data_IF_766511311334
#
_entry.id   IF_766511311334
#
_cell.length_a   1.000
_cell.length_b   1.000
_cell.length_c   1.000
_cell.angle_alpha   90.00
_cell.angle_beta   90.00
_cell.angle_gamma   90.00
#
_symmetry.space_group_name_H-M   'P 1'
#
loop_
_entity.id
_entity.type
_entity.pdbx_description
1 polymer ?
#
# COMPACT_ATOMS: atom_id res chain seq x y z
N UNK A 1 -1.75 7.74 37.12
CA UNK A 1 -3.02 7.57 36.49
C UNK A 1 -3.62 8.40 35.90
N UNK A 2 -3.62 9.37 37.27
CA UNK A 2 -4.77 10.60 36.96
C UNK A 2 -4.40 11.68 36.10
N UNK A 3 -3.17 11.77 36.19
CA UNK A 3 -2.66 13.05 35.07
C UNK A 3 -2.35 12.47 33.36
N UNK A 4 -1.96 11.40 33.82
CA UNK A 4 -2.19 10.85 32.06
C UNK A 4 -3.49 10.87 31.37
N UNK A 5 -4.84 10.53 32.09
CA UNK A 5 -5.84 11.28 31.87
C UNK A 5 -6.30 12.20 31.33
N UNK A 6 -6.24 13.14 32.49
CA UNK A 6 -5.59 14.60 32.50
C UNK A 6 -5.17 15.17 31.05
N UNK A 7 -3.65 14.64 31.08
CA UNK A 7 -3.26 15.28 29.63
C UNK A 7 -4.15 14.63 28.44
N UNK A 8 -4.88 13.28 28.09
CA UNK A 8 -4.74 13.30 26.80
C UNK A 8 -6.21 13.25 26.43
N UNK A 9 -7.41 14.17 27.60
CA UNK A 9 -8.09 14.93 27.66
C UNK A 9 -7.92 16.68 27.45
N UNK A 10 -6.66 16.80 27.42
CA UNK A 10 -6.77 18.17 27.46
C UNK A 10 -6.11 19.00 26.05
N UNK A 11 -6.65 20.04 26.36
CA UNK A 11 -6.38 20.70 24.98
C UNK A 11 -4.86 21.13 24.68
N UNK A 12 -4.12 21.06 23.73
CA UNK A 12 -4.51 19.95 22.60
C UNK A 12 -4.35 18.97 22.34
N UNK A 13 -4.06 18.06 23.44
CA UNK A 13 -3.76 16.40 23.20
C UNK A 13 -4.87 15.40 22.88
N UNK A 14 -5.72 16.16 22.99
CA UNK A 14 -7.18 15.81 22.89
C UNK A 14 -7.88 15.68 21.09
N UNK A 15 -7.45 16.58 20.68
CA UNK A 15 -7.53 16.59 18.91
C UNK A 15 -6.97 15.12 18.69
N UNK A 16 -5.68 14.64 18.90
CA UNK A 16 -4.74 13.37 18.46
C UNK A 16 -5.43 11.95 18.77
N UNK A 17 -6.19 12.39 20.40
CA UNK A 17 -7.12 11.50 21.03
C UNK A 17 -8.06 10.68 20.34
N UNK A 18 -9.16 11.58 19.82
CA UNK A 18 -10.34 11.37 18.68
C UNK A 18 -9.53 10.59 17.32
N UNK A 19 -8.20 11.27 17.00
CA UNK A 19 -8.00 10.78 15.87
C UNK A 19 -7.69 9.26 16.06
N UNK A 20 -6.70 9.08 16.89
CA UNK A 20 -6.36 8.02 17.32
C UNK A 20 -7.62 6.61 17.83
N UNK A 21 -8.62 7.35 18.23
CA UNK A 21 -9.95 6.19 18.87
C UNK A 21 -10.65 5.59 17.51
N UNK A 22 -10.59 6.95 16.63
CA UNK A 22 -11.42 6.59 14.95
C UNK A 22 -10.30 5.83 14.36
N UNK A 23 -9.17 5.66 14.08
CA UNK A 23 -8.25 4.31 13.76
C UNK A 23 -8.33 3.60 14.47
N UNK A 24 -8.14 3.26 15.85
CA UNK A 24 -8.73 2.18 16.83
C UNK A 24 -9.86 1.14 16.27
N UNK A 25 -10.70 2.06 15.73
CA UNK A 25 -12.05 1.84 15.89
C UNK A 25 -12.02 0.88 14.12
N UNK A 26 -11.22 1.68 13.05
CA UNK A 26 -11.28 1.23 11.93
C UNK A 26 -10.15 -0.05 11.85
N UNK A 27 -9.10 -0.12 12.61
CA UNK A 27 -8.45 -1.42 13.00
C UNK A 27 -9.31 -2.66 13.89
N UNK A 28 -10.45 -2.06 14.37
CA UNK A 28 -11.13 -3.30 15.08
C UNK A 28 -11.73 -3.90 13.87
N UNK A 29 -12.52 -3.10 12.90
CA UNK A 29 -13.28 -3.39 11.93
C UNK A 29 -12.63 -4.22 10.88
N UNK A 30 -11.19 -3.54 10.46
CA UNK A 30 -10.11 -4.46 9.73
C UNK A 30 -10.04 -5.97 10.54
N UNK A 31 -9.79 -6.36 11.88
CA UNK A 31 -9.46 -7.46 12.26
C UNK A 31 -10.60 -8.00 12.19
N UNK A 32 -12.09 -7.87 12.10
CA UNK A 32 -12.48 -8.91 11.95
C UNK A 32 -13.10 -8.92 10.76
N UNK A 33 -12.34 -8.46 9.55
CA UNK A 33 -12.08 -8.77 7.78
C UNK A 33 -13.79 -8.26 7.43
N UNK A 34 -14.26 -7.16 8.47
CA UNK A 34 -15.28 -6.24 7.70
C UNK A 34 -15.11 -5.16 6.85
N UNK A 35 -13.88 -4.87 6.92
CA UNK A 35 -12.74 -3.75 6.05
C UNK A 35 -12.15 -4.13 5.50
N UNK A 36 -11.54 -4.48 4.06
CA UNK A 36 -10.15 -4.57 3.50
C UNK A 36 -9.09 -3.64 3.77
N UNK A 37 -8.15 -4.03 4.10
CA UNK A 37 -6.90 -2.71 4.40
C UNK A 37 -6.97 -1.93 3.38
N UNK A 38 -6.90 -2.02 1.97
CA UNK A 38 -6.92 -1.47 0.88
C UNK A 38 -8.03 -0.17 0.08
N UNK A 39 -9.24 -0.65 1.39
CA UNK A 39 -10.30 0.20 1.11
C UNK A 39 -10.19 1.92 1.15
N UNK A 40 -9.29 2.27 1.28
CA UNK A 40 -8.29 3.78 1.60
C UNK A 40 -7.38 4.11 0.20
N UNK A 41 -7.34 2.56 -0.11
CA UNK A 41 -5.93 2.46 -1.17
C UNK A 41 -6.41 2.76 -2.96
N UNK A 42 -7.91 3.14 -2.75
CA UNK A 42 -8.80 2.81 -4.12
C UNK A 42 -8.24 3.67 -5.37
N UNK A 43 -7.81 3.50 -6.01
CA UNK A 43 -7.01 3.69 -7.20
C UNK A 43 -6.59 5.47 -7.41
N UNK A 44 -5.37 5.10 -6.76
CA UNK A 44 -4.55 6.36 -6.98
C UNK A 44 -4.33 6.80 -8.45
N UNK A 45 -4.66 5.37 -9.35
CA UNK A 45 -5.38 6.18 -10.51
C UNK A 45 -6.27 7.29 -11.05
N UNK A 46 -5.68 8.80 -10.91
CA UNK A 46 -6.66 9.86 -10.82
C UNK A 46 -7.47 9.36 -12.45
N UNK A 47 -8.31 8.74 -12.41
CA UNK A 47 -9.69 9.01 -13.22
C UNK A 47 -10.36 9.79 -12.25
N UNK A 48 -10.77 11.37 -12.45
CA UNK A 48 -11.19 12.61 -11.32
C UNK A 48 -13.07 12.26 -11.68
N UNK A 49 -13.67 11.29 -11.18
CA UNK A 49 -14.87 11.11 -11.38
C UNK A 49 -15.74 10.65 -10.13
N UNK A 50 -15.14 11.11 -8.85
CA UNK A 50 -15.67 10.54 -6.97
C UNK A 50 -15.90 11.58 -6.77
N UNK A 51 -16.65 12.48 -6.72
CA UNK A 51 -16.91 13.59 -5.56
C UNK A 51 -17.30 13.30 -3.82
N UNK A 52 -16.18 13.00 -3.45
CA UNK A 52 -15.55 12.89 -2.09
C UNK A 52 -14.54 13.38 -1.40
N UNK A 53 -14.95 14.39 -1.05
CA UNK A 53 -13.95 15.81 -0.42
C UNK A 53 -12.45 15.50 -0.92
N UNK A 54 -11.89 15.56 -2.00
CA UNK A 54 -10.64 15.13 -2.40
C UNK A 54 -9.32 15.57 -2.54
N UNK A 55 -10.09 16.77 -1.75
CA UNK A 55 -8.65 18.48 -2.15
C UNK A 55 -7.61 18.35 -0.37
N UNK A 56 -8.38 17.29 0.04
CA UNK A 56 -7.11 16.93 1.49
C UNK A 56 -6.62 15.73 1.11
N UNK A 57 -7.40 14.20 0.20
CA UNK A 57 -7.03 13.55 -0.27
C UNK A 57 -5.69 13.37 -1.43
N UNK A 58 -5.78 14.40 -2.28
CA UNK A 58 -4.94 14.40 -2.98
C UNK A 58 -3.09 14.76 -2.96
N UNK A 59 -3.38 16.13 -1.48
CA UNK A 59 -2.42 16.14 -1.26
C UNK A 59 -1.33 15.17 -0.58
N UNK A 60 -2.24 14.56 0.23
CA UNK A 60 -1.53 13.10 1.35
C UNK A 60 -1.13 12.30 0.48
N UNK A 61 -1.97 12.06 -1.16
CA UNK A 61 -1.40 11.17 -2.14
C UNK A 61 -0.05 11.44 -2.66
N UNK A 62 0.19 12.75 -3.14
CA UNK A 62 1.62 13.98 -3.11
C UNK A 62 2.54 13.41 -2.55
N UNK A 63 1.90 13.68 -1.10
CA UNK A 63 3.20 13.59 0.07
C UNK A 63 3.26 12.45 0.07
N UNK A 64 2.64 11.11 -0.01
CA UNK A 64 3.27 9.78 0.12
C UNK A 64 4.28 9.67 -0.89
N UNK A 65 4.25 10.33 -2.82
CA UNK A 65 5.00 10.03 -3.63
C UNK A 65 6.24 10.93 -3.17
N UNK A 66 6.03 11.99 -2.51
CA UNK A 66 7.62 12.74 -2.51
C UNK A 66 8.38 12.02 -1.60
N UNK A 67 7.49 11.33 -0.47
CA UNK A 67 8.40 11.02 0.76
C UNK A 67 9.25 9.38 0.71
N UNK A 68 8.51 9.01 -1.05
CA UNK A 68 9.05 7.10 -1.43
C UNK A 68 7.99 6.84 -0.29
N UNK A 69 6.80 6.65 -0.02
CA UNK A 69 6.20 5.75 1.21
C UNK A 69 5.21 5.03 0.08
N UNK A 70 5.42 5.25 -1.70
CA UNK A 70 4.46 4.34 -2.38
C UNK A 70 4.74 2.50 -1.72
N UNK A 71 3.30 2.12 -1.85
CA UNK A 71 3.53 0.39 -1.83
C UNK A 71 3.42 0.33 -0.11
N UNK A 72 3.11 1.24 0.60
CA UNK A 72 2.66 1.16 2.00
C UNK A 72 1.38 1.69 2.45
N UNK A 73 0.57 1.02 3.08
CA UNK A 73 -1.18 1.16 3.21
C UNK A 73 -1.64 2.82 3.53
N UNK A 74 -2.29 3.33 3.32
CA UNK A 74 -1.79 5.00 3.47
C UNK A 74 -2.47 4.83 4.86
N UNK A 75 -4.00 3.95 5.50
CA UNK A 75 -4.36 3.52 6.70
C UNK A 75 -2.87 3.78 8.00
N UNK A 76 -1.62 2.84 7.58
CA UNK A 76 -0.77 2.28 8.44
C UNK A 76 0.11 3.47 7.95
N UNK A 77 0.09 4.95 7.49
CA UNK A 77 0.91 6.10 7.50
C UNK A 77 -0.08 7.01 8.28
N UNK A 78 -1.14 7.01 8.31
CA UNK A 78 -2.10 7.59 8.81
C UNK A 78 -2.12 7.79 10.58
N UNK A 79 -2.12 6.33 10.55
CA UNK A 79 -2.10 5.78 12.10
C UNK A 79 -0.43 6.28 12.57
N UNK A 80 0.54 5.91 12.38
CA UNK A 80 2.03 6.24 12.74
C UNK A 80 2.17 7.78 12.84
N UNK A 81 1.32 8.68 11.77
CA UNK A 81 1.49 9.79 11.70
C UNK A 81 0.61 10.64 13.17
N UNK A 82 -0.62 9.84 13.18
CA UNK A 82 -1.34 10.09 14.11
C UNK A 82 -0.75 9.82 15.35
N UNK A 83 -0.03 9.12 15.69
CA UNK A 83 0.31 8.75 16.70
C UNK A 83 1.61 9.24 17.30
N UNK A 84 2.55 9.51 16.16
CA UNK A 84 3.72 10.46 16.45
C UNK A 84 3.20 12.07 16.98
N UNK A 85 2.30 12.45 16.16
CA UNK A 85 1.57 13.94 16.49
C UNK A 85 1.25 13.86 17.93
N UNK A 86 0.19 13.15 18.25
CA UNK A 86 0.16 12.48 19.57
C UNK A 86 1.02 12.58 21.15
N UNK A 87 2.26 12.13 20.64
CA UNK A 87 2.95 11.80 21.52
C UNK A 87 4.07 13.23 21.72
N UNK A 88 4.33 13.87 20.41
CA UNK A 88 4.57 15.36 20.53
C UNK A 88 3.87 16.00 21.33
N UNK A 89 2.35 15.80 20.99
CA UNK A 89 1.24 16.92 21.75
C UNK A 89 1.50 17.03 23.02
N UNK A 90 1.64 15.22 23.63
CA UNK A 90 1.51 14.82 24.98
C UNK A 90 2.68 15.35 25.74
N UNK A 91 4.11 15.30 25.32
CA UNK A 91 5.04 15.62 25.56
C UNK A 91 5.04 17.34 25.59
N UNK A 92 4.62 17.79 24.65
CA UNK A 92 4.50 18.87 24.70
C UNK A 92 3.67 19.87 25.90
N UNK A 93 2.26 19.27 26.51
CA UNK A 93 1.64 19.64 27.72
C UNK A 93 2.17 19.09 28.74
N UNK A 94 2.97 17.78 28.88
CA UNK A 94 3.44 17.25 30.10
C UNK A 94 4.80 18.25 30.56
N UNK A 95 5.37 18.82 29.42
CA UNK A 95 6.90 19.30 29.76
C UNK A 95 6.66 21.21 29.57
N UNK A 96 5.51 21.28 28.83
CA UNK A 96 5.88 22.88 28.29
C UNK A 96 4.61 23.72 29.15
N UNK A 97 3.12 22.88 29.57
CA UNK A 97 2.11 23.41 29.78
C UNK A 97 2.29 23.33 31.44
N UNK A 98 3.41 23.66 32.01
CA UNK A 98 3.14 24.08 34.01
C UNK A 98 2.42 25.23 34.50
N UNK A 99 2.10 26.03 33.17
CA UNK A 99 1.10 27.22 33.42
C UNK A 99 -0.32 26.81 34.12
N UNK A 100 -1.14 27.81 34.39
CA UNK A 100 -2.36 27.31 34.51
C UNK A 100 -3.22 26.71 33.19
N UNK A 101 -3.86 25.75 33.11
CA UNK A 101 -4.74 25.20 32.45
C UNK A 101 -6.03 26.57 32.19
N UNK A 102 -6.46 26.43 30.73
CA UNK A 102 -7.47 27.17 30.92
C UNK A 102 -7.49 29.08 29.93
N UNK A 103 -6.33 29.09 30.22
CA UNK A 103 -5.74 30.55 29.93
C UNK A 103 -5.76 31.00 28.32
N UNK A 104 -6.23 31.87 27.82
CA UNK A 104 -6.48 32.23 26.44
C UNK A 104 -5.01 31.91 25.72
N UNK A 105 -4.01 32.41 26.33
CA UNK A 105 -2.62 32.16 25.96
C UNK A 105 -2.44 30.43 25.83
N UNK A 106 -3.12 29.49 26.99
CA UNK A 106 -2.80 28.72 26.26
C UNK A 106 -3.29 27.31 25.32
N UNK A 107 -5.03 28.00 25.32
CA UNK A 107 -5.37 27.89 23.66
C UNK A 107 -4.82 28.03 22.46
N UNK A 108 -3.90 29.93 22.80
CA UNK A 108 -3.03 29.82 20.89
C UNK A 108 -2.03 29.18 20.97
N UNK A 109 -1.06 29.02 22.09
CA UNK A 109 -0.49 27.72 22.31
C UNK A 109 -0.65 26.84 21.68
N UNK A 110 -1.28 25.73 22.28
CA UNK A 110 -2.26 24.71 21.81
C UNK A 110 -2.48 24.45 20.72
N UNK A 111 -3.19 25.79 19.64
CA UNK A 111 -3.76 25.54 18.50
C UNK A 111 -2.59 25.99 17.38
N UNK A 112 -1.41 26.78 17.92
CA UNK A 112 0.00 26.42 17.01
C UNK A 112 0.77 25.36 16.85
N UNK A 113 0.14 24.14 18.10
CA UNK A 113 1.15 23.30 18.17
C UNK A 113 0.26 22.09 17.96
N UNK A 114 -0.80 21.94 17.23
CA UNK A 114 -1.76 21.04 16.50
C UNK A 114 -0.67 20.85 15.35
N UNK A 115 -0.74 22.23 14.18
CA UNK A 115 0.21 22.00 12.74
C UNK A 115 1.59 21.71 12.79
N UNK A 116 2.57 22.61 14.06
CA UNK A 116 3.44 21.56 14.52
C UNK A 116 4.17 20.35 14.43
N UNK A 117 2.97 19.72 15.60
CA UNK A 117 3.46 18.44 15.82
C UNK A 117 3.05 17.60 14.47
N UNK A 118 2.00 18.24 13.85
CA UNK A 118 2.06 17.46 12.29
C UNK A 118 2.95 17.47 11.57
N UNK A 119 3.35 18.69 11.29
CA UNK A 119 4.52 18.62 10.38
C UNK A 119 5.79 18.44 10.63
N UNK A 120 6.23 17.95 12.23
CA UNK A 120 7.64 17.23 12.46
C UNK A 120 7.05 15.73 12.50
N UNK A 121 5.75 15.22 12.83
CA UNK A 121 5.89 14.06 12.83
C UNK A 121 5.82 13.66 10.95
N UNK A 122 5.04 14.36 10.11
CA UNK A 122 5.37 13.87 8.91
C UNK A 122 6.99 13.35 8.64
N UNK A 123 7.93 13.64 8.51
CA UNK A 123 9.64 13.11 7.95
C UNK A 123 9.74 12.54 8.83
N UNK A 124 9.80 12.15 10.69
CA UNK A 124 9.75 11.02 11.52
C UNK A 124 9.07 10.13 11.35
N UNK A 125 7.73 9.80 10.64
CA UNK A 125 6.71 8.76 10.04
C UNK A 125 7.50 8.10 8.93
N UNK A 126 8.05 9.29 7.77
CA UNK A 126 9.01 8.67 6.93
C UNK A 126 9.91 8.06 7.01
N UNK A 127 10.64 8.31 8.18
CA UNK A 127 11.89 8.14 8.45
C UNK A 127 11.72 6.25 8.99
N UNK A 128 10.87 6.46 9.71
CA UNK A 128 10.31 5.00 10.74
C UNK A 128 9.95 4.01 9.38
N UNK A 129 9.13 4.53 8.37
CA UNK A 129 8.39 3.43 6.79
C UNK A 129 9.22 3.01 6.47
N UNK A 130 10.25 3.88 6.26
CA UNK A 130 11.45 3.66 4.79
C UNK A 130 12.09 2.22 4.90
N UNK A 131 12.15 1.68 6.32
CA UNK A 131 12.94 0.30 6.70
C UNK A 131 12.60 -0.96 6.44
N UNK A 132 10.56 -0.34 7.22
CA UNK A 132 9.57 -1.17 6.79
C UNK A 132 9.28 -2.13 5.60
N UNK A 133 8.98 -0.89 4.80
CA UNK A 133 9.04 -1.04 3.09
C UNK A 133 8.97 -2.37 2.77
N UNK A 134 10.60 -3.19 2.94
CA UNK A 134 10.62 -4.01 2.36
C UNK A 134 9.05 -5.83 2.61
N UNK A 135 8.85 -5.40 3.70
CA UNK A 135 8.13 -6.26 4.21
C UNK A 135 6.58 -6.23 4.11
N UNK A 136 6.19 -4.53 3.43
CA UNK A 136 4.85 -4.59 2.94
C UNK A 136 4.75 -4.78 1.39
N UNK A 137 6.33 -5.11 1.22
CA UNK A 137 5.77 -5.45 -0.55
C UNK A 137 5.75 -7.43 -0.83
N UNK A 138 5.60 -7.89 0.40
CA UNK A 138 5.41 -9.29 0.04
C UNK A 138 4.26 -9.35 0.61
N UNK A 139 3.52 -8.82 0.84
CA UNK A 139 1.70 -8.46 1.65
C UNK A 139 1.35 -8.01 0.22
N UNK A 140 1.72 -7.12 -0.62
CA UNK A 140 1.23 -6.46 -1.91
C UNK A 140 1.87 -6.54 -3.12
N UNK A 141 2.51 -7.99 -3.19
CA UNK A 141 2.97 -8.44 -4.20
C UNK A 141 1.77 -8.61 -5.56
N UNK A 142 2.03 -7.69 -6.20
CA UNK A 142 0.46 -7.54 -7.57
C UNK A 142 0.44 -9.40 -8.01
N UNK A 143 -0.50 -10.39 -7.34
CA UNK A 143 -0.98 -10.92 -7.98
C UNK A 143 0.24 -11.46 -9.63
N UNK A 144 0.95 -12.43 -9.12
CA UNK A 144 2.15 -12.69 -10.31
C UNK A 144 1.32 -12.68 -11.76
N UNK A 145 -0.14 -13.27 -12.12
CA UNK A 145 -0.55 -12.65 -13.36
C UNK A 145 -0.22 -11.32 -13.29
N UNK A 146 -0.12 -10.17 -13.47
CA UNK A 146 0.25 -8.79 -13.94
C UNK A 146 1.85 -9.11 -14.35
N UNK A 147 2.41 -9.30 -13.36
CA UNK A 147 4.29 -9.23 -13.65
C UNK A 147 4.81 -10.12 -14.69
N UNK A 148 3.58 -11.43 -14.86
CA UNK A 148 4.23 -12.77 -16.21
C UNK A 148 3.72 -12.33 -17.14
N UNK A 149 2.54 -11.73 -17.77
CA UNK A 149 2.93 -10.98 -19.20
C UNK A 149 3.35 -10.34 -20.00
N UNK A 150 4.00 -10.30 -21.11
CA UNK A 150 5.13 -9.90 -21.67
C UNK A 150 6.70 -10.76 -21.43
N UNK A 151 6.80 -11.66 -20.59
CA UNK A 151 7.86 -12.01 -20.58
C UNK A 151 7.55 -13.72 -21.04
N UNK A 152 9.15 -13.67 -21.51
CA UNK A 152 9.77 -15.05 -22.12
C UNK A 152 9.88 -15.89 -20.85
N UNK A 153 9.54 -17.14 -21.34
CA UNK A 153 9.23 -18.12 -20.72
C UNK A 153 9.57 -19.69 -21.31
N UNK A 154 9.74 -20.46 -20.51
CA UNK A 154 10.56 -22.39 -21.36
C UNK A 154 9.37 -22.71 -21.63
N UNK A 155 8.96 -23.70 -22.23
CA UNK A 155 8.07 -24.63 -22.10
C UNK A 155 8.67 -26.40 -21.49
N UNK A 156 8.08 -26.58 -20.93
CA UNK A 156 8.57 -27.47 -20.17
C UNK A 156 7.79 -29.23 -20.53
N UNK A 157 6.41 -29.32 -21.33
CA UNK A 157 5.31 -29.71 -21.60
C UNK A 157 5.95 -29.78 -22.83
N UNK A 158 5.69 -31.49 -23.00
CA UNK A 158 6.41 -32.00 -24.44
C UNK A 158 5.15 -31.29 -25.26
N UNK A 159 4.46 -31.04 -25.28
CA UNK A 159 3.12 -30.36 -25.69
C UNK A 159 2.45 -29.24 -25.31
N UNK A 160 1.77 -28.53 -26.08
CA UNK A 160 0.77 -27.52 -25.73
C UNK A 160 0.07 -27.17 -26.62
N UNK A 161 -1.21 -27.08 -26.25
CA UNK A 161 -3.01 -26.64 -27.10
C UNK A 161 -3.62 -25.96 -26.12
N UNK A 162 -4.56 -25.97 -26.93
CA UNK A 162 -5.51 -25.54 -26.22
C UNK A 162 -6.22 -25.66 -25.04
N UNK A 163 -5.67 -26.76 -24.06
CA UNK A 163 -6.03 -27.79 -22.76
C UNK A 163 -5.04 -27.87 -22.02
N UNK A 164 -3.67 -28.18 -22.62
CA UNK A 164 -2.47 -28.66 -22.10
C UNK A 164 -1.57 -28.11 -22.20
N UNK A 165 -0.72 -27.88 -21.32
CA UNK A 165 0.44 -27.18 -21.56
C UNK A 165 0.92 -26.57 -20.03
N UNK A 166 2.40 -26.62 -19.90
CA UNK A 166 3.48 -26.01 -18.62
C UNK A 166 4.37 -25.53 -19.68
N UNK A 167 4.42 -24.05 -18.67
CA UNK A 167 6.02 -23.42 -19.03
C UNK A 167 6.50 -23.31 -17.78
N UNK A 168 7.71 -22.83 -17.64
CA UNK A 168 8.75 -22.59 -16.63
C UNK A 168 9.29 -20.72 -16.65
N UNK A 169 8.43 -20.10 -16.04
CA UNK A 169 8.99 -19.12 -16.02
C UNK A 169 9.85 -18.63 -14.27
N UNK A 170 11.37 -18.25 -14.73
CA UNK A 170 12.33 -17.43 -13.31
C UNK A 170 11.67 -16.08 -13.62
N UNK A 171 11.73 -15.71 -12.15
CA UNK A 171 10.63 -14.44 -11.85
C UNK A 171 11.60 -14.44 -10.30
N UNK A 172 12.62 -13.15 -10.02
CA UNK A 172 13.33 -13.04 -9.31
C UNK A 172 14.48 -14.27 -8.28
N UNK A 173 14.72 -15.18 -9.10
CA UNK A 173 15.06 -16.46 -8.91
C UNK A 173 14.90 -17.59 -8.45
N UNK A 174 13.39 -17.55 -8.38
CA UNK A 174 12.32 -18.38 -8.23
C UNK A 174 11.71 -18.71 -9.72
N UNK A 175 11.71 -20.27 -9.76
CA UNK A 175 11.21 -21.02 -11.13
C UNK A 175 9.74 -21.21 -10.39
N UNK A 176 8.80 -20.70 -11.17
CA UNK A 176 7.13 -20.96 -11.00
C UNK A 176 7.25 -21.93 -12.75
N UNK A 177 6.01 -22.60 -12.41
CA UNK A 177 5.30 -23.42 -13.35
C UNK A 177 4.11 -22.90 -13.97
N UNK A 178 3.84 -22.41 -14.44
CA UNK A 178 2.68 -21.89 -14.85
C UNK A 178 2.24 -22.46 -15.96
N UNK A 179 0.79 -23.01 -15.86
CA UNK A 179 -0.41 -23.59 -16.88
C UNK A 179 -0.34 -22.36 -18.46
N UNK A 180 0.02 -23.06 -19.22
CA UNK A 180 0.28 -22.43 -20.59
C UNK A 180 -1.07 -23.11 -21.87
N UNK A 181 -1.37 -22.13 -22.58
CA UNK A 181 -2.27 -22.78 -23.34
C UNK A 181 -1.85 -21.84 -24.86
N UNK A 182 -1.65 -22.51 -25.78
CA UNK A 182 -1.41 -22.13 -27.10
C UNK A 182 -1.56 -22.72 -28.75
N UNK A 183 -1.49 -22.61 -29.85
CA UNK A 183 -2.38 -22.80 -30.76
C UNK A 183 -1.33 -24.05 -31.06
N UNK A 184 -2.39 -25.16 -31.00
CA UNK A 184 -2.11 -26.24 -31.15
C UNK A 184 -1.01 -26.31 -33.12
N UNK A 185 -1.71 -25.95 -33.64
CA UNK A 185 -0.54 -25.60 -35.33
C UNK A 185 0.59 -25.02 -35.29
N UNK A 186 1.21 -24.40 -33.92
CA UNK A 186 2.15 -23.92 -33.73
C UNK A 186 3.26 -24.92 -33.17
N UNK A 187 2.68 -26.38 -32.48
CA UNK A 187 3.56 -27.13 -32.28
C UNK A 187 4.96 -27.17 -31.52
N UNK A 188 4.41 -26.39 -30.36
CA UNK A 188 5.34 -25.50 -29.34
C UNK A 188 6.08 -27.01 -28.87
N UNK A 189 6.93 -27.28 -28.51
CA UNK A 189 7.73 -28.44 -28.09
C UNK A 189 8.64 -27.99 -26.73
N UNK A 190 8.89 -28.74 -25.99
CA UNK A 190 9.72 -29.07 -24.49
C UNK A 190 11.41 -27.83 -24.95
N UNK A 191 11.35 -27.25 -24.32
CA UNK A 191 11.99 -25.85 -24.35
C UNK A 191 12.45 -24.89 -25.73
N UNK A 192 11.57 -24.60 -26.20
CA UNK A 192 11.08 -23.78 -26.92
C UNK A 192 10.86 -22.33 -25.92
N UNK A 193 11.11 -21.43 -26.33
CA UNK A 193 10.96 -19.74 -25.82
C UNK A 193 9.75 -19.53 -26.28
N UNK A 194 8.80 -19.03 -25.30
CA UNK A 194 7.38 -18.45 -25.56
C UNK A 194 7.14 -17.11 -24.81
N UNK A 195 6.52 -16.59 -25.32
CA UNK A 195 5.89 -15.33 -24.37
C UNK A 195 4.36 -15.28 -23.59
N UNK A 196 4.35 -14.93 -22.88
CA UNK A 196 2.94 -14.46 -21.82
C UNK A 196 2.20 -13.90 -22.55
N UNK A 197 1.30 -13.76 -23.14
CA UNK A 197 0.34 -11.98 -23.56
C UNK A 197 -0.85 -12.30 -23.08
N UNK A 198 -1.63 -13.29 -22.77
CA UNK A 198 -2.78 -13.02 -21.80
C UNK A 198 -3.25 -14.07 -20.62
N UNK A 199 -3.56 -13.57 -19.70
CA UNK A 199 -3.76 -14.40 -18.28
C UNK A 199 -5.66 -14.52 -18.48
N UNK A 200 -6.02 -15.52 -18.54
CA UNK A 200 -7.30 -16.66 -18.79
C UNK A 200 -7.77 -16.78 -17.19
N UNK A 201 -8.50 -15.67 -16.15
CA UNK A 201 -9.10 -16.74 -14.78
C UNK A 201 -9.59 -17.95 -14.51
N UNK A 202 -10.99 -17.95 -15.75
CA UNK A 202 -11.25 -19.27 -15.38
C UNK A 202 -10.59 -20.29 -15.33
N UNK A 203 -9.73 -20.34 -16.03
CA UNK A 203 -8.52 -22.09 -15.67
C UNK A 203 -7.44 -22.27 -15.58
N UNK A 204 -7.34 -20.55 -14.73
CA UNK A 204 -5.87 -19.73 -14.32
C UNK A 204 -4.40 -20.37 -15.26
N UNK A 205 -5.03 -20.03 -16.30
CA UNK A 205 -4.10 -20.52 -17.85
C UNK A 205 -3.60 -19.29 -18.48
N UNK A 206 -2.29 -19.06 -18.66
CA UNK A 206 -1.75 -18.27 -19.26
C UNK A 206 -1.83 -18.41 -21.42
N UNK A 207 -2.37 -17.66 -22.25
CA UNK A 207 -2.26 -17.93 -23.52
C UNK A 207 -1.03 -17.22 -24.09
N UNK A 208 -0.14 -18.09 -24.26
CA UNK A 208 1.10 -17.80 -25.20
C UNK A 208 1.60 -17.81 -26.36
N UNK A 209 2.82 -16.89 -26.88
CA UNK A 209 2.58 -17.14 -28.56
C UNK A 209 4.63 -17.42 -28.47
N UNK A 210 4.95 -17.97 -29.64
CA UNK A 210 6.48 -18.18 -29.91
C UNK A 210 7.44 -16.90 -29.07
N UNK A 211 8.45 -16.78 -28.98
CA UNK A 211 8.92 -15.42 -28.90
C UNK A 211 9.44 -14.98 -30.36
N UNK A 212 9.48 -15.89 -31.09
CA UNK A 212 9.81 -15.45 -32.49
C UNK A 212 9.13 -14.63 -33.18
N UNK A 213 7.24 -14.82 -33.07
CA UNK A 213 6.25 -14.25 -33.38
C UNK A 213 5.75 -13.08 -32.74
N UNK A 214 6.03 -12.72 -31.30
CA UNK A 214 6.46 -11.61 -30.68
C UNK A 214 7.34 -10.27 -31.32
N UNK A 215 7.98 -10.65 -31.45
CA UNK A 215 9.40 -9.64 -31.63
C UNK A 215 9.11 -9.33 -33.32
N UNK A 216 8.67 -9.89 -34.03
CA UNK A 216 8.22 -9.80 -35.50
C UNK A 216 6.95 -7.99 -35.66
N UNK A 217 5.94 -8.81 -34.85
CA UNK A 217 4.94 -7.14 -34.60
C UNK A 217 5.23 -6.02 -33.68
N UNK A 218 6.65 -5.87 -33.47
CA UNK A 218 6.96 -4.40 -33.99
C UNK A 218 7.66 -3.65 -34.85
#
# INVERSE_FOLDING_TARGET
MEAFFANIFSYPTVFFTVILLVLAVYWLFAILGMVDIDVLDLDMDVDADVDVDLEGMTGLAGLLVTLGLTGVPVTVVMTLLALLAWLLSYFAVHLLFFWEHGSLMSYLVGSALIPAAIAVAIPVTAQLIKPLKPLFRKVYTPPPDKVLLGRSCKVRSTRVDERFGEAIADLDGASLILRIRGEAEKNLQRGDPVVLIEYRPDDNSYWVVPEAEFNNND
#
